data_IF_843126447699
#
_entry.id   IF_843126447699
#
_cell.length_a   1.000
_cell.length_b   1.000
_cell.length_c   1.000
_cell.angle_alpha   90.00
_cell.angle_beta   90.00
_cell.angle_gamma   90.00
#
_symmetry.space_group_name_H-M   'P 1'
#
loop_
_entity.id
_entity.type
_entity.pdbx_description
1 polymer ?
#
# COMPACT_ATOMS: atom_id res chain seq x y z
N UNK A 1 -14.76 20.07 -4.14
CA UNK A 1 -13.51 19.74 -4.74
C UNK A 1 -13.37 19.36 -6.14
N UNK A 2 -14.26 18.37 -6.99
CA UNK A 2 -14.47 18.44 -8.04
C UNK A 2 -14.48 19.48 -9.42
N UNK A 3 -15.32 20.81 -8.43
CA UNK A 3 -15.55 21.64 -9.53
C UNK A 3 -14.26 23.09 -9.20
N UNK A 4 -12.97 22.15 -8.58
CA UNK A 4 -12.16 23.23 -8.38
C UNK A 4 -11.02 23.11 -9.41
N UNK A 5 -10.86 24.27 -10.39
CA UNK A 5 -10.20 24.63 -11.31
C UNK A 5 -8.78 23.67 -11.10
N UNK A 6 -7.88 23.66 -9.78
CA UNK A 6 -6.69 23.00 -9.72
C UNK A 6 -6.73 21.47 -9.65
N UNK A 7 -7.72 20.92 -9.14
CA UNK A 7 -8.18 19.34 -8.80
C UNK A 7 -8.92 18.98 -10.73
N UNK A 8 -9.19 19.72 -11.53
CA UNK A 8 -9.60 19.57 -13.09
C UNK A 8 -8.44 19.43 -14.10
N UNK A 9 -7.52 20.11 -13.62
CA UNK A 9 -6.18 20.27 -13.81
C UNK A 9 -5.39 19.45 -13.48
N UNK A 10 -5.64 18.55 -12.94
CA UNK A 10 -4.88 17.49 -11.93
C UNK A 10 -3.28 17.36 -11.40
N UNK A 11 -3.38 18.94 -11.21
CA UNK A 11 -2.39 19.48 -9.71
C UNK A 11 -2.36 18.95 -8.63
N UNK A 12 -3.63 18.12 -8.27
CA UNK A 12 -3.52 17.71 -6.95
C UNK A 12 -4.29 16.27 -6.93
N UNK A 13 -4.50 15.29 -6.27
CA UNK A 13 -5.53 14.42 -5.78
C UNK A 13 -6.08 14.47 -4.41
N UNK A 14 -7.28 13.99 -4.01
CA UNK A 14 -7.89 14.26 -2.76
C UNK A 14 -7.41 12.16 -1.97
N UNK A 15 -7.06 12.38 -1.14
CA UNK A 15 -6.56 11.26 -0.54
C UNK A 15 -6.28 11.30 0.97
N UNK A 16 -6.71 10.38 1.79
CA UNK A 16 -6.48 10.34 3.14
C UNK A 16 -5.00 10.58 3.57
N UNK A 17 -4.55 11.55 4.40
CA UNK A 17 -3.47 12.03 4.86
C UNK A 17 -2.86 10.18 5.06
N UNK A 18 -3.13 9.56 5.78
CA UNK A 18 -2.54 8.47 6.41
C UNK A 18 -2.24 7.58 5.26
N UNK A 19 -2.94 7.64 4.08
CA UNK A 19 -2.88 6.65 3.23
C UNK A 19 -1.34 7.42 1.96
N UNK A 20 -1.11 8.73 2.33
CA UNK A 20 -0.22 9.43 1.40
C UNK A 20 0.72 8.88 2.54
N UNK A 21 0.75 9.19 3.46
CA UNK A 21 2.06 8.83 4.66
C UNK A 21 2.79 7.34 3.96
N UNK A 22 1.47 6.43 3.96
CA UNK A 22 1.92 4.54 3.82
C UNK A 22 2.66 4.83 2.53
N UNK A 23 2.19 5.50 1.42
CA UNK A 23 3.18 5.34 -0.11
C UNK A 23 4.34 6.27 0.05
N UNK A 24 4.41 7.42 0.82
CA UNK A 24 5.58 8.00 0.79
C UNK A 24 6.80 6.89 1.65
N UNK A 25 5.99 6.12 2.65
CA UNK A 25 6.78 5.12 3.32
C UNK A 25 7.70 3.96 2.34
N UNK A 26 6.79 3.71 1.27
CA UNK A 26 7.03 2.79 0.62
C UNK A 26 8.34 2.69 -0.07
N UNK A 27 8.80 4.45 -0.17
CA UNK A 27 9.63 4.46 -1.04
C UNK A 27 10.36 4.46 -2.33
N UNK A 28 9.60 4.52 -3.08
CA UNK A 28 9.92 4.67 -4.97
C UNK A 28 10.29 5.77 -4.94
N UNK A 29 11.54 5.57 -6.02
CA UNK A 29 12.58 6.04 -6.89
C UNK A 29 12.36 6.32 -8.52
N UNK A 30 12.77 7.46 -9.01
CA UNK A 30 12.89 7.69 -10.28
C UNK A 30 13.72 6.44 -10.98
N UNK A 31 13.17 5.58 -11.62
CA UNK A 31 13.64 4.59 -12.67
C UNK A 31 13.50 2.92 -11.99
N UNK A 32 12.38 3.37 -10.96
CA UNK A 32 12.26 2.00 -10.06
C UNK A 32 11.30 1.12 -11.34
N UNK A 33 11.20 -0.16 -11.34
CA UNK A 33 10.04 -0.89 -11.40
C UNK A 33 9.43 -1.13 -9.89
N UNK A 34 8.07 -0.71 -10.23
CA UNK A 34 6.96 -1.10 -9.31
C UNK A 34 5.86 -1.49 -9.26
N UNK A 35 5.50 -2.67 -8.69
CA UNK A 35 3.93 -3.19 -8.78
C UNK A 35 3.02 -2.94 -7.34
N UNK A 36 2.01 -1.85 -7.94
CA UNK A 36 0.92 -1.43 -6.79
C UNK A 36 -0.20 -3.21 -7.28
N UNK A 37 -0.34 -3.65 -6.51
CA UNK A 37 -1.00 -5.19 -6.38
C UNK A 37 -2.18 -5.09 -6.20
N UNK A 38 -2.53 -4.23 -5.26
CA UNK A 38 -4.28 -4.16 -5.09
C UNK A 38 -4.35 -2.61 -5.15
N UNK A 39 -4.18 -1.89 -6.49
CA UNK A 39 -3.97 -0.50 -6.73
C UNK A 39 -5.29 0.15 -6.79
N UNK A 40 -6.70 -0.31 -6.32
CA UNK A 40 -8.35 -0.20 -6.40
C UNK A 40 -8.35 0.80 -7.36
N UNK A 41 -8.82 1.75 -6.98
CA UNK A 41 -8.80 3.51 -7.92
C UNK A 41 -7.92 4.15 -8.03
N UNK A 42 -6.60 3.52 -7.87
CA UNK A 42 -5.40 3.98 -8.10
C UNK A 42 -4.90 5.08 -7.28
N UNK A 43 -5.28 5.09 -5.69
CA UNK A 43 -4.64 6.45 -5.22
C UNK A 43 -3.17 6.15 -4.83
N UNK A 44 -2.67 5.29 -4.50
CA UNK A 44 -1.44 4.95 -4.13
C UNK A 44 -0.56 4.54 -5.53
N UNK A 45 -0.86 4.21 -6.22
CA UNK A 45 -0.56 4.26 -7.73
C UNK A 45 0.25 5.75 -8.08
N UNK A 46 -0.94 6.71 -8.27
CA UNK A 46 -0.56 7.70 -8.67
C UNK A 46 0.54 8.66 -7.56
N UNK A 47 0.42 8.63 -5.91
CA UNK A 47 1.59 8.91 -5.44
C UNK A 47 2.59 8.49 -5.59
N UNK A 48 2.82 7.11 -6.15
CA UNK A 48 3.94 6.32 -6.30
C UNK A 48 4.75 6.90 -7.70
N UNK A 49 3.55 7.18 -8.37
CA UNK A 49 4.04 7.71 -9.78
C UNK A 49 4.81 9.48 -9.67
N UNK A 50 4.01 10.10 -8.88
CA UNK A 50 4.61 11.47 -7.93
C UNK A 50 6.10 11.05 -7.87
N UNK A 51 6.36 10.43 -6.52
CA UNK A 51 7.36 10.03 -5.97
C UNK A 51 8.62 9.74 -7.09
N UNK A 52 8.22 8.79 -7.98
CA UNK A 52 8.90 8.52 -9.27
C UNK A 52 8.98 9.47 -10.28
N UNK A 53 8.68 10.83 -9.92
CA UNK A 53 8.79 11.86 -11.00
C UNK A 53 8.88 11.19 -12.33
N UNK A 54 7.55 10.79 -12.34
CA UNK A 54 7.34 10.06 -13.63
C UNK A 54 8.41 9.46 -14.87
N UNK A 55 9.28 8.54 -13.65
CA UNK A 55 10.27 8.16 -14.62
C UNK A 55 10.36 6.73 -13.96
N UNK A 56 10.80 5.67 -14.71
CA UNK A 56 11.01 4.34 -14.29
C UNK A 56 8.94 3.55 -14.88
N UNK A 57 8.45 2.75 -14.01
CA UNK A 57 6.89 2.07 -14.29
C UNK A 57 7.03 1.84 -13.30
N UNK A 58 5.13 2.26 -13.05
CA UNK A 58 4.14 2.00 -11.88
C UNK A 58 3.35 0.32 -13.11
N UNK A 59 3.29 -0.61 -12.43
CA UNK A 59 2.44 -1.46 -12.54
C UNK A 59 1.04 -1.29 -12.06
N UNK A 60 -0.01 -1.24 -12.09
CA UNK A 60 -1.48 -0.74 -11.58
C UNK A 60 -2.37 -1.99 -11.76
N UNK A 61 -2.15 -3.18 -10.86
CA UNK A 61 -3.09 -4.48 -10.95
C UNK A 61 -4.28 -4.08 -9.20
N UNK A 62 -5.40 -4.80 -9.73
CA UNK A 62 -6.62 -5.09 -8.79
C UNK A 62 -6.95 -6.37 -9.36
N UNK A 63 -7.48 -7.32 -8.40
CA UNK A 63 -8.06 -8.42 -8.84
C UNK A 63 -9.26 -8.35 -9.56
N UNK A 64 -10.37 -7.11 -8.62
CA UNK A 64 -11.54 -6.53 -9.47
C UNK A 64 -11.66 -5.72 -10.20
N UNK A 65 -11.49 -5.93 -11.29
CA UNK A 65 -12.02 -4.48 -12.19
C UNK A 65 -12.57 -3.57 -12.48
N UNK A 66 -13.86 -3.31 -11.73
CA UNK A 66 -14.64 -2.37 -11.17
C UNK A 66 -13.59 -1.17 -10.61
N UNK A 67 -13.28 -1.76 -9.06
CA UNK A 67 -12.12 -1.30 -8.65
C UNK A 67 -11.52 -0.43 -8.89
N UNK A 68 -10.73 -0.78 -9.71
CA UNK A 68 -9.65 -0.77 -10.94
C UNK A 68 -10.34 0.33 -12.27
N UNK A 69 -11.45 0.47 -12.37
CA UNK A 69 -11.78 1.30 -13.61
C UNK A 69 -11.65 2.91 -13.35
N UNK A 70 -11.93 3.36 -12.29
CA UNK A 70 -11.81 4.80 -12.32
C UNK A 70 -10.72 5.14 -12.10
N UNK A 71 -9.31 4.21 -12.15
CA UNK A 71 -8.12 4.51 -12.18
C UNK A 71 -7.45 5.45 -13.62
N UNK A 72 -7.98 5.01 -14.72
CA UNK A 72 -8.09 5.64 -16.01
C UNK A 72 -8.29 7.09 -16.45
N UNK A 73 -9.59 7.52 -15.42
CA UNK A 73 -9.62 8.90 -15.57
C UNK A 73 -8.83 9.40 -14.50
N UNK A 74 -8.39 9.18 -13.24
CA UNK A 74 -7.09 9.82 -12.66
C UNK A 74 -5.77 10.03 -13.54
N UNK A 75 -5.51 8.98 -13.91
CA UNK A 75 -4.02 9.07 -14.61
C UNK A 75 -4.30 10.04 -15.82
N UNK A 76 -5.14 9.97 -15.99
CA UNK A 76 -5.25 10.98 -17.50
C UNK A 76 -5.07 12.49 -16.82
N UNK A 77 -6.04 12.74 -15.97
CA UNK A 77 -6.34 13.97 -14.89
C UNK A 77 -4.56 14.42 -14.37
N UNK A 78 -4.15 13.73 -14.00
CA UNK A 78 -2.69 13.35 -13.19
C UNK A 78 -1.37 13.70 -14.27
N UNK A 79 -1.91 13.75 -15.58
CA UNK A 79 -0.68 13.32 -16.11
C UNK A 79 0.58 12.73 -16.22
N UNK A 80 0.08 11.53 -15.24
CA UNK A 80 1.03 10.28 -15.17
C UNK A 80 1.46 9.45 -16.10
N UNK A 81 2.77 9.60 -16.95
CA UNK A 81 3.15 8.82 -17.87
C UNK A 81 3.68 7.50 -18.12
N UNK A 82 3.73 7.18 -16.57
CA UNK A 82 5.24 5.72 -16.13
C UNK A 82 3.91 4.49 -15.52
N UNK A 83 2.60 5.07 -15.51
CA UNK A 83 1.54 4.21 -14.91
C UNK A 83 1.40 2.93 -16.19
N UNK A 84 1.15 2.23 -15.90
CA UNK A 84 0.59 0.89 -16.84
C UNK A 84 -0.59 0.04 -16.37
N UNK A 85 -1.70 -0.25 -16.29
CA UNK A 85 -2.88 -1.00 -16.11
C UNK A 85 -2.63 -2.32 -16.44
N UNK A 86 -2.75 -2.96 -15.14
CA UNK A 86 -2.92 -4.34 -15.81
C UNK A 86 -4.14 -5.70 -14.81
N UNK A 87 -4.50 -5.70 -16.18
CA UNK A 87 -6.07 -6.19 -15.72
C UNK A 87 -6.42 -7.15 -16.24
N UNK A 88 -5.37 -8.04 -16.18
CA UNK A 88 -5.41 -9.83 -17.05
C UNK A 88 -4.29 -10.73 -15.84
N UNK A 89 -4.32 -11.56 -14.88
CA UNK A 89 -3.49 -12.04 -14.82
C UNK A 89 -2.27 -12.69 -15.33
N UNK A 90 -2.42 -12.61 -16.68
CA UNK A 90 -1.36 -13.99 -17.43
C UNK A 90 -0.20 -12.18 -17.87
N UNK A 91 -1.15 -10.79 -17.67
CA UNK A 91 -0.13 -10.07 -18.21
C UNK A 91 1.15 -9.51 -16.93
N UNK A 92 0.69 -9.82 -15.58
CA UNK A 92 1.42 -10.28 -14.62
C UNK A 92 2.50 -11.47 -14.50
N UNK A 93 2.56 -12.44 -15.55
CA UNK A 93 3.95 -13.18 -15.38
C UNK A 93 4.97 -12.67 -15.72
N UNK A 94 5.15 -11.84 -16.82
CA UNK A 94 6.17 -11.40 -17.28
C UNK A 94 6.92 -10.35 -16.02
N UNK A 95 6.51 -9.66 -15.27
CA UNK A 95 7.25 -9.36 -14.31
C UNK A 95 7.54 -9.99 -13.04
N UNK A 96 7.20 -11.19 -12.82
CA UNK A 96 7.81 -12.29 -12.06
C UNK A 96 9.63 -12.18 -11.75
N UNK A 97 9.66 -11.70 -10.31
CA UNK A 97 11.45 -11.69 -9.86
C UNK A 97 11.61 -10.37 -10.42
N UNK A 98 10.83 -9.18 -10.39
CA UNK A 98 11.93 -8.21 -11.84
C UNK A 98 11.32 -6.63 -11.00
N UNK A 99 10.51 -6.89 -10.04
CA UNK A 99 9.98 -5.76 -9.16
C UNK A 99 10.79 -4.89 -7.99
N UNK A 100 11.71 -4.02 -8.08
CA UNK A 100 11.79 -3.10 -7.41
C UNK A 100 11.44 -3.44 -6.15
N UNK A 101 10.15 -2.66 -6.40
CA UNK A 101 8.86 -2.01 -5.09
C UNK A 101 7.70 -3.22 -5.56
N UNK A 102 7.21 -3.96 -4.70
CA UNK A 102 6.03 -4.61 -4.60
C UNK A 102 4.88 -3.70 -3.49
N UNK A 103 4.19 -3.35 -3.81
CA UNK A 103 2.84 -2.32 -3.10
C UNK A 103 1.82 -3.44 -2.58
N UNK A 104 1.55 -3.94 -1.46
CA UNK A 104 0.00 -4.47 -1.44
C UNK A 104 -0.61 -3.85 -0.11
N UNK A 105 -1.66 -2.81 -0.65
CA UNK A 105 -2.80 -1.78 0.09
C UNK A 105 -3.98 -3.04 -0.06
N UNK A 106 -3.75 -3.32 0.67
CA UNK A 106 -4.63 -5.09 1.22
C UNK A 106 -6.34 -4.86 1.23
N UNK A 107 -7.00 -5.56 0.72
CA UNK A 107 -8.00 -5.74 1.17
C UNK A 107 -8.20 -6.06 2.99
N UNK A 108 -8.92 -5.08 3.41
CA UNK A 108 -8.89 -5.41 5.09
C UNK A 108 -10.50 -4.66 5.64
N UNK A 109 -10.73 -5.54 7.20
CA UNK A 109 -11.98 -4.68 6.97
C UNK A 109 -12.18 -3.37 7.63
N UNK A 110 -11.07 -2.23 6.93
CA UNK A 110 -11.14 -0.33 7.47
C UNK A 110 -11.55 -0.24 8.72
N UNK A 111 -11.09 -1.22 9.76
CA UNK A 111 -11.46 -0.86 11.06
C UNK A 111 -10.78 0.65 11.46
N UNK A 112 -9.78 0.80 11.04
CA UNK A 112 -8.84 2.31 10.90
C UNK A 112 -9.49 3.21 10.34
N UNK A 113 -10.94 2.96 9.30
CA UNK A 113 -11.49 4.22 8.75
C UNK A 113 -12.63 4.69 9.64
N UNK A 114 -12.84 4.26 11.21
CA UNK A 114 -14.33 4.41 11.47
C UNK A 114 -14.32 5.11 12.39
N UNK A 115 -13.04 6.75 12.14
CA UNK A 115 -13.24 7.87 12.86
C UNK A 115 -15.10 8.62 11.63
N UNK A 116 -14.89 7.99 9.96
CA UNK A 116 -15.34 8.71 8.74
C UNK A 116 -16.40 8.00 8.82
N UNK A 117 -16.99 6.76 9.21
CA UNK A 117 -17.73 5.57 8.82
C UNK A 117 -17.56 4.93 9.86
N UNK A 118 -18.51 5.03 10.88
CA UNK A 118 -18.60 4.86 12.52
C UNK A 118 -19.33 3.39 12.58
N UNK A 119 -20.45 3.74 11.37
CA UNK A 119 -21.46 2.38 11.03
C UNK A 119 -21.36 1.09 10.42
N UNK A 120 -19.59 1.17 10.53
CA UNK A 120 -18.86 0.08 10.01
C UNK A 120 -18.60 -0.78 11.00
N UNK A 121 -18.35 -0.18 12.39
CA UNK A 121 -17.89 -1.24 13.53
C UNK A 121 -19.02 -1.95 14.05
N UNK A 122 -20.36 -1.47 13.64
CA UNK A 122 -21.34 -2.63 14.11
C UNK A 122 -21.64 -3.26 13.47
N UNK A 123 -20.98 -3.58 12.04
CA UNK A 123 -21.71 -4.37 10.91
C UNK A 123 -20.62 -5.63 10.78
N UNK A 124 -19.47 -5.05 11.41
CA UNK A 124 -18.12 -6.08 11.44
C UNK A 124 -18.79 -7.37 12.47
N UNK A 125 -18.54 -8.68 11.50
CA UNK A 125 -18.54 -9.68 11.99
C UNK A 125 -17.26 -10.66 11.91
N UNK A 126 -16.99 -11.61 13.38
CA UNK A 126 -15.64 -12.87 13.20
C UNK A 126 -15.56 -13.20 11.78
N UNK A 127 -16.55 -13.66 10.96
CA UNK A 127 -16.68 -14.14 9.83
C UNK A 127 -15.89 -13.04 8.86
N UNK A 128 -16.35 -12.25 8.81
CA UNK A 128 -15.85 -10.96 7.50
C UNK A 128 -14.55 -11.00 8.32
N UNK A 129 -13.64 -10.63 9.29
CA UNK A 129 -12.47 -10.74 9.59
C UNK A 129 -11.95 -12.13 9.57
N UNK A 130 -12.28 -13.04 9.59
CA UNK A 130 -11.59 -14.23 9.24
C UNK A 130 -11.29 -14.51 7.67
N UNK A 131 -12.57 -13.92 6.98
CA UNK A 131 -12.40 -13.37 5.38
C UNK A 131 -11.00 -12.94 5.07
N UNK A 132 -11.13 -11.80 5.48
CA UNK A 132 -10.11 -10.91 5.10
C UNK A 132 -8.75 -11.19 5.43
N UNK A 133 -8.47 -11.78 6.81
CA UNK A 133 -7.35 -12.58 6.82
C UNK A 133 -6.77 -13.82 5.83
N UNK A 134 -7.66 -14.65 5.18
CA UNK A 134 -7.37 -15.15 4.55
C UNK A 134 -7.22 -14.79 3.05
N UNK A 135 -7.90 -13.75 2.27
CA UNK A 135 -7.54 -13.16 1.43
C UNK A 135 -6.29 -12.22 1.51
N UNK A 136 -5.98 -11.92 2.55
CA UNK A 136 -4.50 -11.01 3.20
C UNK A 136 -3.28 -12.24 2.63
N UNK A 137 -3.68 -13.26 3.35
CA UNK A 137 -2.66 -14.11 3.38
C UNK A 137 -2.50 -14.30 2.02
N UNK A 138 -2.77 -15.09 1.09
CA UNK A 138 -3.20 -15.49 -0.43
C UNK A 138 -2.57 -14.49 -1.06
N UNK A 139 -3.11 -12.89 -0.75
CA UNK A 139 -2.33 -11.83 -1.87
C UNK A 139 -0.92 -11.99 -1.68
N UNK A 140 -0.40 -11.46 -0.32
CA UNK A 140 0.46 -11.89 0.66
C UNK A 140 1.81 -12.80 -0.42
N UNK A 141 1.17 -14.19 -0.22
CA UNK A 141 1.95 -15.25 -0.98
C UNK A 141 1.94 -15.24 -2.15
N UNK A 142 1.02 -14.61 -2.94
CA UNK A 142 1.09 -14.53 -4.86
C UNK A 142 2.06 -13.23 -5.18
N UNK A 143 2.02 -12.35 -4.14
CA UNK A 143 2.75 -10.75 -4.65
C UNK A 143 4.13 -11.36 -3.95
N UNK A 144 4.68 -11.60 -3.24
CA UNK A 144 6.00 -12.27 -3.26
C UNK A 144 6.90 -12.42 -4.38
N UNK A 145 6.47 -13.03 -5.18
CA UNK A 145 6.64 -13.51 -6.58
C UNK A 145 7.24 -12.37 -7.81
N UNK A 146 6.53 -11.71 -7.47
CA UNK A 146 6.74 -10.07 -8.54
C UNK A 146 8.67 -9.76 -7.68
N UNK A 147 8.69 -9.57 -6.63
CA UNK A 147 9.67 -8.84 -5.97
C UNK A 147 11.50 -9.72 -6.33
N UNK A 148 12.50 -9.04 -7.32
CA UNK A 148 13.60 -9.11 -7.25
C UNK A 148 14.28 -9.37 -5.85
N UNK A 149 15.23 -10.27 -6.29
CA UNK A 149 16.18 -10.33 -5.19
C UNK A 149 16.95 -8.58 -4.88
N UNK A 150 16.98 -8.91 -3.22
CA UNK A 150 17.08 -7.08 -2.61
C UNK A 150 16.16 -6.21 -2.67
N UNK A 151 15.01 -6.24 -3.67
CA UNK A 151 13.63 -5.62 -3.69
C UNK A 151 12.99 -5.70 -2.16
N UNK A 152 12.05 -4.95 -2.41
CA UNK A 152 10.96 -5.03 -1.23
C UNK A 152 9.77 -4.84 -1.64
N UNK A 153 8.72 -5.75 -0.65
CA UNK A 153 7.45 -6.65 -0.20
C UNK A 153 7.22 -4.93 0.29
N UNK A 154 6.18 -4.30 0.05
CA UNK A 154 5.25 -3.70 1.12
C UNK A 154 3.68 -3.62 1.05
N UNK A 155 4.02 -4.26 2.67
CA UNK A 155 2.02 -4.40 3.01
C UNK A 155 1.78 -3.24 3.69
N UNK A 156 0.41 -2.93 3.17
CA UNK A 156 -0.33 -1.90 3.84
C UNK A 156 -1.67 -2.14 4.28
N UNK A 157 -2.29 -2.02 5.38
CA UNK A 157 -3.48 -2.15 5.73
C UNK A 157 -4.33 -1.03 6.10
N UNK A 158 -5.47 -0.14 6.06
CA UNK A 158 -6.54 0.61 6.87
C UNK A 158 -6.92 -0.01 8.08
N UNK A 159 -6.63 -1.28 8.55
CA UNK A 159 -7.26 -1.28 9.90
C UNK A 159 -6.18 -1.45 11.12
N UNK A 160 -6.61 -1.79 11.83
CA UNK A 160 -6.52 -1.30 13.43
C UNK A 160 -5.91 -2.49 14.45
N UNK A 161 -6.60 -3.63 13.76
CA UNK A 161 -6.51 -4.76 14.05
C UNK A 161 -5.05 -5.81 14.19
N UNK A 162 -4.41 -6.23 14.90
CA UNK A 162 -2.90 -6.56 14.99
C UNK A 162 -3.24 -8.55 13.84
N UNK A 163 -4.15 -8.85 14.03
CA UNK A 163 -4.88 -9.82 13.54
C UNK A 163 -4.99 -9.82 11.75
N UNK A 164 -4.93 -8.50 10.68
CA UNK A 164 -5.03 -7.94 10.08
C UNK A 164 -3.54 -7.40 9.75
N UNK A 165 -2.66 -7.20 10.28
CA UNK A 165 -1.35 -6.51 10.62
C UNK A 165 -0.28 -7.35 10.95
N UNK A 166 0.45 -7.30 11.96
CA UNK A 166 1.72 -8.31 12.51
C UNK A 166 1.45 -9.57 12.49
N UNK A 167 0.29 -10.43 12.52
CA UNK A 167 0.18 -11.56 12.57
C UNK A 167 0.02 -12.32 11.34
N UNK A 168 -0.48 -11.44 10.41
CA UNK A 168 0.03 -11.59 9.01
C UNK A 168 1.42 -11.70 8.45
N UNK A 169 2.05 -10.60 8.91
CA UNK A 169 3.43 -10.29 8.51
C UNK A 169 3.79 -11.45 9.14
N UNK A 170 3.85 -11.74 10.25
CA UNK A 170 4.69 -12.84 11.02
C UNK A 170 4.10 -14.35 10.20
N UNK A 171 3.27 -15.00 10.32
CA UNK A 171 2.65 -15.42 9.83
C UNK A 171 3.06 -16.43 7.45
N UNK A 172 3.44 -14.76 6.98
CA UNK A 172 4.17 -14.59 6.44
C UNK A 172 5.67 -15.24 5.71
N UNK A 173 6.16 -14.75 7.04
CA UNK A 173 7.72 -14.68 7.13
C UNK A 173 8.44 -16.10 7.85
N UNK A 174 7.30 -16.94 8.13
CA UNK A 174 7.14 -18.27 8.35
C UNK A 174 7.40 -18.92 7.51
N UNK A 175 6.59 -18.45 6.08
CA UNK A 175 6.45 -19.45 5.32
C UNK A 175 7.44 -19.39 4.24
N UNK A 176 7.92 -17.68 4.14
CA UNK A 176 8.67 -16.99 3.20
C UNK A 176 10.29 -16.74 3.99
N UNK A 177 11.05 -17.65 4.42
CA UNK A 177 12.19 -17.21 5.16
C UNK A 177 13.10 -16.22 4.38
N UNK A 178 13.38 -15.80 2.97
CA UNK A 178 14.05 -14.73 2.41
C UNK A 178 13.34 -13.73 2.17
N UNK A 179 12.68 -13.44 3.57
CA UNK A 179 12.05 -11.60 3.10
C UNK A 179 12.29 -11.69 5.12
N UNK A 180 13.61 -10.46 5.02
CA UNK A 180 13.43 -10.05 6.25
C UNK A 180 12.77 -8.41 6.18
N UNK A 181 12.41 -8.16 7.71
CA UNK A 181 11.92 -6.78 8.10
C UNK A 181 13.29 -5.32 7.71
N UNK A 182 12.43 -4.07 7.22
CA UNK A 182 13.53 -3.17 7.15
C UNK A 182 13.60 -2.56 8.57
N UNK A 183 14.62 -1.59 9.01
CA UNK A 183 14.27 -1.17 10.25
C UNK A 183 13.13 -0.29 10.37
N UNK A 184 12.09 -0.30 10.80
CA UNK A 184 10.96 0.53 10.40
C UNK A 184 11.40 2.34 11.24
N UNK A 185 11.95 1.99 12.01
CA UNK A 185 12.13 3.23 13.21
C UNK A 185 13.16 4.43 12.64
N UNK A 186 14.16 3.63 11.73
CA UNK A 186 15.25 4.58 10.74
C UNK A 186 14.15 4.73 9.24
N UNK A 187 13.35 4.18 8.86
CA UNK A 187 12.79 4.32 7.79
C UNK A 187 11.66 5.33 8.11
N UNK A 188 10.94 5.68 9.47
CA UNK A 188 9.79 6.57 9.57
C UNK A 188 10.64 7.56 10.50
N UNK A 189 11.83 7.93 10.50
CA UNK A 189 12.81 9.15 10.93
C UNK A 189 12.78 9.55 10.08
N UNK A 190 13.78 9.04 9.14
CA UNK A 190 14.24 9.36 8.05
C UNK A 190 13.19 10.25 6.98
N UNK A 191 12.09 9.22 6.86
CA UNK A 191 11.19 9.96 5.90
C UNK A 191 10.73 11.37 6.29
N UNK A 192 10.40 11.57 7.89
CA UNK A 192 9.65 12.40 8.39
C UNK A 192 10.40 12.75 10.08
N UNK A 193 11.68 13.38 9.75
CA UNK A 193 12.55 14.01 10.74
C UNK A 193 11.24 14.94 11.49
N UNK A 194 11.82 15.21 13.10
CA UNK A 194 10.81 15.60 13.49
C UNK A 194 9.41 15.52 13.98
N UNK A 195 8.81 14.31 13.59
CA UNK A 195 7.38 13.70 13.64
C UNK A 195 7.80 12.25 14.48
N UNK A 196 8.52 11.81 15.40
CA UNK A 196 9.36 10.22 15.74
C UNK A 196 7.73 9.69 16.64
N UNK A 197 6.61 11.04 17.27
CA UNK A 197 6.06 10.64 18.00
C UNK A 197 4.56 10.36 17.56
N UNK A 198 4.64 10.78 15.80
CA UNK A 198 3.05 10.70 15.02
C UNK A 198 3.01 9.32 14.84
N UNK A 199 3.83 8.36 14.66
CA UNK A 199 3.97 6.87 14.79
C UNK A 199 3.82 5.71 15.60
N UNK A 200 3.26 4.67 15.91
CA UNK A 200 4.06 3.88 16.77
C UNK A 200 4.79 2.98 16.54
N UNK A 201 6.26 2.42 16.52
CA UNK A 201 6.72 1.08 15.53
C UNK A 201 6.66 -0.35 16.38
N UNK A 202 6.03 -1.35 16.27
CA UNK A 202 5.65 -2.11 17.02
C UNK A 202 7.35 -3.04 17.39
N UNK A 203 7.70 -3.78 18.05
CA UNK A 203 8.66 -4.52 18.63
C UNK A 203 8.74 -5.07 17.20
N UNK A 204 8.12 -5.95 16.69
CA UNK A 204 8.42 -6.99 15.21
C UNK A 204 8.68 -6.43 14.03
N UNK A 205 8.80 -4.92 14.15
CA UNK A 205 8.58 -3.89 13.28
C UNK A 205 7.13 -3.82 12.82
N UNK A 206 7.01 -2.98 11.95
CA UNK A 206 5.53 -2.24 11.50
C UNK A 206 5.34 -1.15 11.85
N UNK A 207 4.74 0.18 11.34
CA UNK A 207 4.40 1.10 11.35
C UNK A 207 2.78 1.38 11.83
N UNK A 208 2.52 2.12 12.47
CA UNK A 208 0.84 2.44 12.87
C UNK A 208 0.69 3.87 13.14
N UNK A 209 -0.10 4.04 12.07
CA UNK A 209 -0.62 5.23 12.54
C UNK A 209 -2.84 5.33 13.12
N UNK A 210 -2.56 6.25 13.78
CA UNK A 210 -4.10 6.75 14.17
C UNK A 210 -4.34 7.49 14.39
N UNK A 211 -5.83 8.07 14.68
CA UNK A 211 -6.23 9.69 14.87
C UNK A 211 -5.46 9.98 16.36
N UNK A 212 -5.41 9.25 17.30
CA UNK A 212 -4.66 9.93 18.39
C UNK A 212 -3.00 10.28 18.42
N UNK A 213 -2.16 9.34 17.19
CA UNK A 213 -1.16 9.89 17.24
C UNK A 213 -0.94 10.54 16.06
N UNK A 214 -1.38 10.71 14.88
CA UNK A 214 -1.07 10.93 13.63
C UNK A 214 -2.53 11.82 13.39
N UNK A 215 -3.27 11.95 13.96
CA UNK A 215 -4.55 12.97 13.39
C UNK A 215 -5.36 12.50 12.01
N UNK A 216 -4.40 11.17 11.65
CA UNK A 216 -5.02 9.98 10.19
C UNK A 216 -5.86 9.17 10.53
N UNK A 217 -6.55 8.75 9.81
CA UNK A 217 -7.04 7.12 9.40
C UNK A 217 -5.93 7.00 10.10
N UNK A 218 -6.82 5.17 10.88
CA UNK A 218 -5.62 4.16 11.23
C UNK A 218 -5.22 3.50 10.02
N UNK A 219 -3.85 3.47 10.10
CA UNK A 219 -2.95 2.55 8.83
C UNK A 219 -1.93 1.83 9.69
N UNK A 220 -1.57 0.59 9.16
CA UNK A 220 -0.55 -0.42 9.11
C UNK A 220 0.28 -0.38 7.75
N UNK A 221 1.77 -0.05 7.92
CA UNK A 221 2.53 -0.99 7.22
C UNK A 221 3.75 -1.11 7.17
N UNK A 222 4.23 -2.14 6.76
CA UNK A 222 5.42 -3.03 7.11
C UNK A 222 6.12 -3.15 5.75
N UNK A 223 7.51 -2.94 5.66
CA UNK A 223 8.11 -3.31 4.49
C UNK A 223 9.23 -4.29 5.02
N UNK A 224 9.50 -5.22 3.74
CA UNK A 224 10.16 -6.55 4.02
C UNK A 224 11.22 -6.17 2.93
N UNK A 225 12.23 -6.83 3.04
CA UNK A 225 13.41 -6.84 2.06
C UNK A 225 13.71 -8.28 1.61
N UNK A 226 13.73 -8.81 0.05
CA UNK A 226 14.04 -10.08 -0.02
C UNK A 226 15.51 -10.43 -0.01
N UNK A 227 15.79 -11.21 -0.05
CA UNK A 227 17.42 -11.83 -0.04
C UNK A 227 17.98 -11.61 -1.26
N UNK A 228 19.07 -11.16 -1.39
CA UNK A 228 19.91 -11.14 -2.92
C UNK A 228 20.09 -12.11 -3.57
#
# INVERSE_FOLDING_TARGET
>A
VQAEPAFQKGWFEVQDEGSQLAAALAGAEPGMQVLDYCAGAGGKTLALSAEMDNRGQVFAHDAEKVRLAPIFERIRRAHSRNIQVVSKPAELAPLTGHMDLVLIDAPCTGSGTWRRRPDAKWRLTDRQLDARKGEQQAILDMAQAFVKPGGLLVYITCSVFDAENGEQVAAFRERHGDFAPVDHRQLWDGRFPGHEGAARIGEAGGISLSPALSGTDGFYFHALRRAA
#
